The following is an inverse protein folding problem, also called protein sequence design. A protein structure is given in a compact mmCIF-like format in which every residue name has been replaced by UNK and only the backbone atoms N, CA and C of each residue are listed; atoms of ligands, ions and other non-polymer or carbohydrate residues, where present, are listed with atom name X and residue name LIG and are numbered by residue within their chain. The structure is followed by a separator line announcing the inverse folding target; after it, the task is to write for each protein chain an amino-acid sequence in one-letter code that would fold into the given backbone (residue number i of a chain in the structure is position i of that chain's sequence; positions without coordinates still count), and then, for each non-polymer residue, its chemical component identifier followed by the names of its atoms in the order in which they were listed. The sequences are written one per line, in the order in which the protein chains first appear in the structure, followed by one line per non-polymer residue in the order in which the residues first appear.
data_IF_849457350970
#
_entry.id   IF_849457350970
#
_cell.length_a   1.000
_cell.length_b   1.000
_cell.length_c   1.000
_cell.angle_alpha   90.00
_cell.angle_beta   90.00
_cell.angle_gamma   90.00
#
_symmetry.space_group_name_H-M   'P 1'
#
loop_
_entity.id
_entity.type
_entity.pdbx_description
1 polymer ?
#
# COMPACT_ATOMS: atom_id res chain seq x y z
N UNK A 1 15.94 -15.85 24.83
CA UNK A 1 16.83 -14.98 23.59
C UNK A 1 15.67 -14.08 22.35
N UNK A 2 15.38 -13.52 22.26
CA UNK A 2 14.38 -13.33 21.57
C UNK A 2 15.03 -13.34 20.47
N UNK A 3 14.64 -13.73 19.25
CA UNK A 3 15.31 -13.60 18.58
C UNK A 3 15.60 -12.35 17.25
N UNK A 4 16.72 -11.90 16.92
CA UNK A 4 16.53 -10.60 16.27
C UNK A 4 14.93 -10.52 14.94
N UNK A 5 14.42 -9.41 15.24
CA UNK A 5 13.37 -9.56 14.58
C UNK A 5 13.89 -9.25 13.13
N UNK A 6 13.31 -10.03 12.10
CA UNK A 6 13.53 -9.79 10.46
C UNK A 6 13.37 -8.87 10.40
N UNK A 7 13.74 -7.58 9.46
CA UNK A 7 13.24 -6.41 8.24
C UNK A 7 12.76 -7.05 7.36
N UNK A 8 11.82 -6.33 6.77
CA UNK A 8 11.66 -6.40 5.30
C UNK A 8 12.94 -5.71 4.31
N UNK A 9 14.07 -4.84 4.71
CA UNK A 9 15.06 -4.65 3.54
C UNK A 9 15.68 -5.83 3.71
N UNK A 10 16.17 -6.81 4.83
CA UNK A 10 17.22 -7.39 4.87
C UNK A 10 16.80 -9.26 4.69
N UNK A 11 15.52 -9.09 3.70
CA UNK A 11 15.44 -10.57 3.49
C UNK A 11 15.34 -10.35 1.97
N UNK A 12 15.48 -11.47 1.06
CA UNK A 12 15.97 -12.22 -0.17
C UNK A 12 14.90 -11.32 -0.99
N UNK A 13 15.26 -10.69 -1.87
CA UNK A 13 13.86 -9.73 -2.89
C UNK A 13 12.91 -10.48 -3.53
N UNK A 14 13.17 -11.77 -3.64
CA UNK A 14 11.88 -12.06 -4.46
C UNK A 14 10.75 -12.37 -3.45
N UNK A 15 11.04 -12.94 -1.99
CA UNK A 15 10.54 -12.66 -0.84
C UNK A 15 9.47 -11.60 -0.55
N UNK A 16 11.17 -10.04 -0.87
CA UNK A 16 10.56 -8.70 -0.07
C UNK A 16 9.50 -8.43 -1.63
N UNK A 17 9.45 -8.34 -2.58
CA UNK A 17 8.60 -8.25 -3.90
C UNK A 17 6.86 -9.18 -3.65
N UNK A 18 7.33 -10.23 -3.35
CA UNK A 18 6.03 -11.09 -3.09
C UNK A 18 4.59 -10.37 -1.79
N UNK A 19 6.17 -9.99 -0.54
CA UNK A 19 5.20 -9.05 0.45
C UNK A 19 4.62 -7.84 0.25
N UNK A 20 5.46 -6.55 -0.71
CA UNK A 20 4.88 -5.45 -0.82
C UNK A 20 4.05 -5.69 -1.68
N UNK A 21 4.21 -6.87 -2.16
CA UNK A 21 2.63 -6.89 -3.75
C UNK A 21 1.44 -7.03 -2.03
N UNK A 22 1.89 -7.61 -1.39
CA UNK A 22 0.71 -8.55 -0.63
C UNK A 22 0.20 -7.29 0.12
N UNK A 23 1.21 -5.95 -0.06
CA UNK A 23 0.81 -5.18 0.84
C UNK A 23 -0.17 -3.69 0.19
N UNK A 24 -0.04 -3.84 -0.83
CA UNK A 24 -0.89 -3.05 -1.86
C UNK A 24 -2.48 -2.87 -1.33
N UNK A 25 -3.09 -1.75 -1.40
CA UNK A 25 -4.08 -1.77 -1.29
C UNK A 25 -4.49 -1.14 -2.84
N UNK A 26 -5.77 -1.44 -3.70
CA UNK A 26 -6.22 -1.38 -4.59
C UNK A 26 -7.34 -0.06 -3.79
N UNK A 27 -8.15 1.07 -5.23
CA UNK A 27 -8.95 1.82 -5.16
C UNK A 27 -10.49 1.15 -4.41
N UNK A 28 -10.51 -0.04 -5.42
CA UNK A 28 -11.94 -0.62 -4.48
C UNK A 28 -11.68 -1.27 -3.23
N UNK A 29 -10.10 -1.58 -2.81
CA UNK A 29 -10.31 -1.78 -1.46
C UNK A 29 -10.17 -0.59 -0.51
N UNK A 30 -9.70 0.41 -1.02
CA UNK A 30 -10.43 1.44 0.07
C UNK A 30 -11.57 2.34 0.03
N UNK A 31 -12.14 2.08 -1.03
CA UNK A 31 -13.70 2.52 -1.30
C UNK A 31 -14.04 1.49 -0.03
N UNK A 32 -13.92 0.18 -0.32
CA UNK A 32 -14.73 -0.87 1.10
C UNK A 32 -14.29 -0.41 2.20
N UNK A 33 -13.35 -0.15 2.29
CA UNK A 33 -13.04 0.60 3.66
C UNK A 33 -13.69 1.43 4.25
N UNK A 34 -13.93 2.65 3.58
CA UNK A 34 -14.83 3.89 3.15
C UNK A 34 -16.00 3.49 3.79
N UNK A 35 -16.83 2.40 3.31
CA UNK A 35 -18.33 1.98 3.20
C UNK A 35 -18.18 1.24 4.81
N UNK A 36 -17.49 0.83 5.05
CA UNK A 36 -17.17 0.04 6.23
C UNK A 36 -15.94 0.26 7.12
N UNK A 37 -15.37 1.11 8.09
CA UNK A 37 -14.11 1.60 8.43
C UNK A 37 -14.06 1.11 9.59
N UNK A 38 -14.75 -0.16 9.89
CA UNK A 38 -14.72 -1.23 11.00
C UNK A 38 -14.06 -2.64 10.87
N UNK A 39 -13.69 -2.12 9.38
CA UNK A 39 -13.07 -3.88 8.75
C UNK A 39 -11.61 -3.62 8.47
N UNK A 40 -11.37 -2.65 9.00
CA UNK A 40 -9.78 -3.15 8.99
C UNK A 40 -9.12 -1.40 9.94
N UNK A 41 -9.04 -1.60 11.25
CA UNK A 41 -8.77 -0.65 12.10
C UNK A 41 -7.24 -0.03 12.30
N UNK A 42 -6.60 -0.57 11.41
CA UNK A 42 -5.07 -0.32 11.30
C UNK A 42 -4.75 -0.25 9.60
N UNK A 43 -4.36 1.12 9.04
CA UNK A 43 -4.15 1.22 7.79
C UNK A 43 -2.84 1.58 7.00
N UNK A 44 -2.12 2.71 8.17
CA UNK A 44 -0.62 2.80 8.06
C UNK A 44 -0.02 1.58 7.60
N UNK A 45 1.07 2.34 6.85
CA UNK A 45 2.50 1.04 6.07
C UNK A 45 1.73 0.02 5.44
N UNK A 46 0.55 -0.02 5.04
CA UNK A 46 -0.01 -0.28 3.46
C UNK A 46 0.53 0.39 2.29
N UNK A 47 0.51 -0.37 1.54
CA UNK A 47 1.16 0.76 -0.02
C UNK A 47 0.18 1.21 -1.00
N UNK A 48 0.26 2.17 -1.81
CA UNK A 48 -1.12 2.27 -2.51
C UNK A 48 0.05 2.86 -3.49
N UNK A 49 -0.48 2.30 -5.44
CA UNK A 49 -0.31 2.57 -6.69
C UNK A 49 -0.89 3.69 -7.10
N UNK A 50 -0.32 5.51 -6.95
CA UNK A 50 -0.51 6.49 -7.67
C UNK A 50 -0.27 6.91 -9.32
N UNK A 51 -1.69 7.27 -9.56
CA UNK A 51 -1.42 7.59 -10.98
C UNK A 51 -0.97 9.77 -10.64
N UNK A 52 0.18 9.62 -10.78
CA UNK A 52 0.41 10.83 -10.85
C UNK A 52 0.68 11.90 -12.18
N UNK A 53 0.37 11.61 -13.41
CA UNK A 53 0.17 11.86 -14.51
C UNK A 53 -0.98 12.01 -15.57
N UNK A 54 -1.63 13.04 -15.75
CA UNK A 54 -2.32 13.43 -17.03
C UNK A 54 -2.04 13.17 -17.97
N UNK A 55 -0.84 12.94 -18.71
CA UNK A 55 -0.03 12.80 -19.89
C UNK A 55 0.50 11.43 -20.60
N UNK A 56 1.03 11.34 -19.44
CA UNK A 56 2.60 9.99 -19.84
C UNK A 56 1.82 9.10 -18.30
N UNK A 57 0.71 8.66 -18.17
CA UNK A 57 0.60 7.81 -16.81
C UNK A 57 1.78 7.82 -15.87
N UNK A 58 2.45 8.14 -15.78
CA UNK A 58 3.38 8.19 -14.59
C UNK A 58 2.81 7.50 -13.16
N UNK A 59 2.95 5.95 -12.87
CA UNK A 59 2.23 5.45 -11.70
C UNK A 59 3.45 5.30 -10.78
N UNK A 60 3.20 5.57 -9.44
CA UNK A 60 4.30 5.76 -8.14
C UNK A 60 3.93 4.94 -6.97
N UNK A 61 4.62 3.87 -6.20
CA UNK A 61 4.19 3.81 -5.02
C UNK A 61 4.70 4.57 -4.30
N UNK A 62 3.52 4.34 -3.33
CA UNK A 62 3.47 5.48 -1.85
C UNK A 62 2.83 4.36 -0.93
N UNK A 63 3.70 4.70 0.19
CA UNK A 63 3.40 4.30 1.73
C UNK A 63 2.27 5.08 2.29
N UNK A 64 1.18 4.13 2.72
CA UNK A 64 0.17 4.87 3.48
C UNK A 64 0.67 5.77 4.89
N UNK A 65 0.27 6.83 5.47
CA UNK A 65 0.19 7.06 6.69
C UNK A 65 -0.84 7.54 7.31
N UNK A 66 -1.82 7.53 6.39
CA UNK A 66 -3.34 8.36 6.97
C UNK A 66 -4.85 7.84 5.57
N UNK A 67 -5.94 7.38 6.27
CA UNK A 67 -6.66 7.55 5.35
C UNK A 67 -7.85 8.32 6.19
N UNK A 68 -8.46 9.10 5.49
CA UNK A 68 -9.59 9.65 6.04
C UNK A 68 -10.73 10.06 4.90
N UNK A 69 -11.89 9.19 5.26
CA UNK A 69 -12.49 9.43 3.72
C UNK A 69 -11.73 9.35 2.70
N UNK A 70 -12.37 10.18 1.75
CA UNK A 70 -11.90 10.05 0.30
C UNK A 70 -10.41 10.87 0.31
N UNK A 71 -9.86 11.28 1.19
CA UNK A 71 -8.49 11.63 1.34
C UNK A 71 -7.30 10.69 1.99
N UNK A 72 -6.13 11.11 1.41
CA UNK A 72 -4.91 9.63 2.01
C UNK A 72 -3.95 10.57 2.35
N UNK A 73 -3.03 10.60 3.18
CA UNK A 73 -1.68 10.90 3.54
C UNK A 73 -0.80 9.87 3.52
N UNK A 74 0.08 10.17 2.22
CA UNK A 74 1.09 8.89 1.37
C UNK A 74 2.27 10.02 2.08
N UNK A 75 3.52 8.65 1.83
CA UNK A 75 4.80 9.30 1.76
C UNK A 75 5.46 8.37 0.86
N UNK A 76 6.79 8.99 0.35
CA UNK A 76 7.91 8.33 -0.99
C UNK A 76 7.20 8.71 -2.39
N UNK A 77 6.01 9.73 -2.56
CA UNK A 77 5.64 10.19 -3.99
C UNK A 77 7.02 10.94 -3.99
N UNK A 78 7.76 11.67 -3.91
CA UNK A 78 8.83 12.16 -4.29
C UNK A 78 9.77 11.67 -3.42
N UNK A 79 11.06 10.35 -4.35
CA UNK A 79 12.17 10.26 -3.68
C UNK A 79 12.97 11.15 -2.95
N UNK A 80 12.92 12.17 -3.30
CA UNK A 80 14.20 13.74 -2.79
C UNK A 80 13.66 14.44 -1.67
N UNK A 81 12.47 13.51 -0.90
CA UNK A 81 11.97 14.20 0.24
C UNK A 81 11.70 13.03 0.96
N UNK A 82 13.08 12.66 1.75
CA UNK A 82 12.15 11.81 2.44
C UNK A 82 11.35 11.90 4.32
N UNK A 83 10.50 11.65 4.51
CA UNK A 83 9.34 11.17 4.83
C UNK A 83 8.60 12.43 5.03
N UNK A 84 8.65 12.86 3.89
CA UNK A 84 7.69 13.84 3.08
C UNK A 84 6.12 13.36 2.83
N UNK A 85 5.39 13.90 4.03
CA UNK A 85 3.72 13.80 3.78
C UNK A 85 2.82 14.59 2.70
N UNK A 86 2.93 14.22 1.48
CA UNK A 86 1.67 14.52 0.70
C UNK A 86 0.11 14.06 0.87
N UNK A 87 -0.77 14.99 0.63
CA UNK A 87 -2.33 14.57 0.47
C UNK A 87 -2.58 14.20 -0.84
N UNK A 88 -3.26 13.43 -1.11
CA UNK A 88 -3.96 13.00 -2.22
C UNK A 88 -5.55 12.84 -2.28
N UNK A 89 -6.02 12.06 -3.60
CA UNK A 89 -7.67 11.32 -3.41
C UNK A 89 -7.22 10.03 -3.90
N UNK A 90 -8.07 9.19 -3.11
CA UNK A 90 -8.46 8.01 -3.32
C UNK A 90 -8.45 7.85 -5.16
N UNK A 91 -9.67 8.79 -5.72
CA UNK A 91 -9.68 8.50 -7.11
C UNK A 91 -8.26 8.62 -7.98
N UNK A 92 -7.15 8.86 -7.24
CA UNK A 92 -5.99 9.09 -8.33
C UNK A 92 -5.04 7.25 -7.57
N UNK A 93 -5.96 6.37 -6.70
CA UNK A 93 -5.34 5.08 -6.37
C UNK A 93 -5.63 4.46 -7.62
N UNK A 94 -4.92 3.58 -8.35
CA UNK A 94 -5.22 2.40 -9.26
C UNK A 94 -5.09 1.10 -8.99
N UNK A 95 -5.90 0.41 -9.44
CA UNK A 95 -6.79 -1.15 -9.28
C UNK A 95 -5.63 -1.82 -9.69
N UNK A 96 -4.61 -1.30 -11.28
CA UNK A 96 -3.94 -2.24 -11.24
C UNK A 96 -2.87 -2.45 -10.09
N UNK A 97 -2.35 -4.05 -9.99
CA UNK A 97 -0.66 -3.97 -9.11
C UNK A 97 0.06 -3.07 -9.95
N UNK A 98 1.38 -3.68 -9.05
CA UNK A 98 2.28 -3.01 -9.02
C UNK A 98 3.49 -3.47 -10.04
N UNK A 99 3.85 -3.02 -11.03
CA UNK A 99 4.38 -3.66 -11.28
C UNK A 99 6.14 -3.72 -11.35
N UNK A 100 7.25 -4.34 -11.96
CA UNK A 100 7.98 -4.94 -11.45
C UNK A 100 8.90 -3.88 -10.72
N UNK A 101 8.94 -2.44 -12.03
CA UNK A 101 10.05 -1.71 -12.18
C UNK A 101 9.72 -0.68 -10.63
N UNK A 102 8.14 -0.59 -10.36
CA UNK A 102 7.49 -0.13 -9.86
C UNK A 102 7.83 -0.27 -8.25
N UNK A 103 7.91 -2.08 -8.13
CA UNK A 103 8.37 -2.35 -6.57
C UNK A 103 10.09 -2.22 -6.45
N UNK A 104 10.46 -2.70 -7.31
CA UNK A 104 11.84 -1.99 -7.47
C UNK A 104 12.34 -0.77 -6.73
N UNK A 105 11.87 0.45 -7.35
CA UNK A 105 11.87 1.45 -6.75
C UNK A 105 11.18 1.74 -5.34
N UNK A 106 10.02 1.11 -5.25
CA UNK A 106 9.70 1.10 -3.71
C UNK A 106 10.74 0.31 -2.82
N UNK A 107 11.44 -0.74 -2.94
CA UNK A 107 12.38 -1.27 -2.56
C UNK A 107 13.48 -0.60 -1.82
N UNK A 108 14.02 0.58 -3.42
CA UNK A 108 14.90 1.55 -2.76
C UNK A 108 14.52 2.43 -1.97
N UNK A 109 13.46 2.76 -1.85
CA UNK A 109 12.67 4.09 -1.30
C UNK A 109 12.45 3.25 0.27
N UNK A 110 12.41 2.52 0.40
CA UNK A 110 12.98 1.72 2.16
C UNK A 110 14.05 1.60 2.24
N UNK A 111 15.17 1.23 1.42
CA UNK A 111 16.26 1.04 1.98
C UNK A 111 17.08 2.05 1.64
N UNK A 112 16.57 3.78 1.46
CA UNK A 112 17.27 4.94 1.09
C UNK A 112 16.21 5.28 2.66
N UNK A 113 15.45 5.03 3.31
CA UNK A 113 14.73 5.39 4.34
C UNK A 113 13.92 6.70 3.52
N UNK A 114 13.09 6.67 2.46
CA UNK A 114 12.30 7.46 2.10
C UNK A 114 10.93 7.33 2.63
N UNK A 115 10.66 5.90 3.15
CA UNK A 115 9.44 5.37 3.59
C UNK A 115 9.84 4.35 4.54
N UNK A 116 9.04 4.56 5.64
CA UNK A 116 9.64 3.39 6.92
C UNK A 116 9.72 1.97 6.70
N UNK A 117 10.64 1.36 6.89
CA UNK A 117 10.77 0.10 6.85
C UNK A 117 9.89 -0.76 8.14
N UNK A 118 9.51 -2.19 7.66
CA UNK A 118 8.86 -2.64 8.77
C UNK A 118 9.22 -4.24 8.97
N UNK A 119 8.93 -4.93 9.70
CA UNK A 119 9.47 -6.25 10.47
C UNK A 119 8.45 -7.16 9.65
N UNK A 120 9.61 -8.41 9.21
CA UNK A 120 8.49 -9.35 8.59
C UNK A 120 7.49 -10.05 8.97
N UNK A 121 7.20 -9.98 10.64
CA UNK A 121 6.07 -10.56 11.51
C UNK A 121 4.99 -9.83 11.31
N UNK A 122 4.92 -8.30 11.18
CA UNK A 122 4.09 -7.13 11.09
C UNK A 122 3.41 -7.22 9.70
N UNK A 123 4.05 -7.84 8.57
CA UNK A 123 3.91 -7.61 7.45
C UNK A 123 3.25 -8.81 7.20
N UNK A 124 3.49 -9.61 7.25
CA UNK A 124 2.60 -11.00 7.49
C UNK A 124 1.27 -10.83 7.97
N UNK A 125 0.96 -9.92 9.47
CA UNK A 125 0.24 -10.15 9.62
C UNK A 125 -0.74 -9.06 9.13
N UNK A 126 -0.36 -7.76 8.37
CA UNK A 126 -1.16 -6.57 7.73
C UNK A 126 -1.53 -8.06 6.71
N UNK A 127 -1.06 -8.09 5.70
CA UNK A 127 -1.19 -9.68 4.75
C UNK A 127 -2.76 -10.58 5.09
N UNK A 128 -2.56 -10.69 6.35
CA UNK A 128 -3.61 -11.36 7.13
C UNK A 128 -5.08 -10.64 7.39
N UNK A 129 -4.80 -9.40 7.77
CA UNK A 129 -5.77 -8.38 7.81
C UNK A 129 -6.24 -7.87 6.43
N UNK A 130 -5.44 -7.59 5.48
CA UNK A 130 -6.06 -7.20 4.17
C UNK A 130 -6.48 -8.47 3.76
N UNK A 131 -6.51 -9.72 3.17
CA UNK A 131 -6.88 -10.84 2.76
C UNK A 131 -8.14 -11.26 3.77
N UNK A 132 -8.35 -10.85 5.29
CA UNK A 132 -9.97 -10.89 6.10
C UNK A 132 -10.93 -9.64 5.05
N UNK A 133 -10.45 -8.86 4.72
CA UNK A 133 -11.30 -7.69 3.78
C UNK A 133 -11.68 -8.49 2.61
N UNK A 134 -10.41 -8.86 1.80
CA UNK A 134 -10.51 -9.45 0.33
C UNK A 134 -12.03 -10.72 0.44
N UNK A 135 -11.89 -11.37 1.73
CA UNK A 135 -12.83 -12.19 1.73
C UNK A 135 -14.13 -11.67 2.40
N UNK A 136 -14.19 -10.74 2.95
CA UNK A 136 -15.28 -10.53 3.14
C UNK A 136 -16.65 -9.80 1.95
N UNK A 137 -18.13 -10.24 2.36
CA UNK A 137 -19.05 -9.95 1.39
C UNK A 137 -18.97 -9.11 0.46
N UNK A 138 -18.86 -7.57 1.07
CA UNK A 138 -18.79 -5.85 1.12
C UNK A 138 -17.84 -5.77 0.03
N UNK A 139 -16.53 -6.40 0.26
CA UNK A 139 -15.63 -6.34 -0.61
C UNK A 139 -16.12 -6.49 -2.26
N UNK A 140 -16.79 -7.82 -2.09
CA UNK A 140 -16.87 -8.29 -3.70
C UNK A 140 -17.93 -7.68 -3.91
N UNK A 141 -18.91 -7.38 -3.27
CA UNK A 141 -20.07 -5.86 -3.78
C UNK A 141 -19.84 -4.68 -4.53
N UNK A 142 -18.97 -3.84 -3.30
CA UNK A 142 -18.05 -3.27 -3.96
C UNK A 142 -17.43 -2.98 -5.16
N UNK A 143 -16.52 -3.95 -5.47
CA UNK A 143 -15.84 -4.57 -6.60
C UNK A 143 -17.07 -4.52 -8.07
N UNK A 144 -18.11 -5.12 -7.84
CA UNK A 144 -19.04 -5.56 -8.99
C UNK A 144 -19.93 -4.39 -8.92
N UNK A 145 -20.45 -3.11 -7.93
CA UNK A 145 -20.90 -1.88 -8.42
C UNK A 145 -19.61 -1.37 -8.94
N UNK A 146 -18.43 -1.44 -9.31
CA UNK A 146 -17.09 -0.47 -10.15
C UNK A 146 -17.17 -0.78 -11.09
N UNK A 147 -17.61 -2.29 -11.76
CA UNK A 147 -17.36 -2.82 -13.36
C UNK A 147 -18.88 -2.65 -13.92
N UNK A 148 -19.34 -1.85 -13.22
CA UNK A 148 -21.06 -1.34 -14.04
C UNK A 148 -20.71 0.02 -14.47
#
# INVERSE_FOLDING_TARGET
QQQPELMLTSIEEGKQRELLRGLQLTRDFLRTLQQAPGLMQSNANFFVRLNMGSRYFLYVAAQIVQINGDELQVRGVDPNQPHFIQRTKLAYVSNAMFKDEELAALIDKLRCGVISDMRVGEVEEMMGLRQAVVQHPLYTATRQAQQQ
#
